data_IF_752193622983
#
_entry.id   IF_752193622983
#
_cell.length_a   1.000
_cell.length_b   1.000
_cell.length_c   1.000
_cell.angle_alpha   90.00
_cell.angle_beta   90.00
_cell.angle_gamma   90.00
#
_symmetry.space_group_name_H-M   'P 1'
#
loop_
_entity.id
_entity.type
_entity.pdbx_description
1 polymer ?
#
# COMPACT_ATOMS: atom_id res chain seq x y z
N UNK A 1 6.27 9.32 -10.61
CA UNK A 1 5.39 8.97 -11.59
C UNK A 1 6.64 8.06 -12.18
N UNK A 2 5.86 7.36 -13.19
CA UNK A 2 7.27 6.39 -14.25
C UNK A 2 6.08 6.21 -15.47
N UNK A 3 7.24 6.00 -16.52
CA UNK A 3 6.75 5.68 -17.88
C UNK A 3 6.06 4.11 -17.96
N UNK A 4 4.71 4.32 -18.32
CA UNK A 4 4.26 2.62 -18.44
C UNK A 4 4.46 2.61 -19.86
N UNK A 5 5.29 3.31 -21.08
CA UNK A 5 5.74 2.95 -21.80
C UNK A 5 4.14 2.46 -23.10
N UNK A 6 3.23 2.80 -22.35
CA UNK A 6 1.38 2.79 -23.33
C UNK A 6 1.27 4.30 -22.76
N UNK A 7 -0.22 4.61 -23.29
CA UNK A 7 -1.27 5.61 -22.95
C UNK A 7 -2.08 5.15 -22.19
N UNK A 8 -2.30 6.21 -20.58
CA UNK A 8 -3.04 5.85 -20.03
C UNK A 8 -4.41 5.85 -20.36
N UNK A 9 -5.38 5.73 -20.07
CA UNK A 9 -6.90 5.24 -20.67
C UNK A 9 -7.52 6.87 -20.00
N UNK A 10 -8.29 7.49 -20.65
CA UNK A 10 -8.90 8.72 -20.17
C UNK A 10 -9.92 8.79 -19.11
N UNK A 11 -10.35 7.57 -18.40
CA UNK A 11 -10.84 7.02 -17.30
C UNK A 11 -9.61 7.17 -15.92
N UNK A 12 -8.71 6.74 -16.69
CA UNK A 12 -7.72 6.73 -15.44
C UNK A 12 -7.12 7.90 -15.51
N UNK A 13 -6.70 9.14 -16.49
CA UNK A 13 -6.22 10.67 -16.59
C UNK A 13 -7.19 11.02 -15.68
N UNK A 14 -8.71 10.78 -15.65
CA UNK A 14 -9.86 11.63 -15.48
C UNK A 14 -9.51 11.54 -13.55
N UNK A 15 -9.68 10.36 -13.62
CA UNK A 15 -9.17 9.43 -11.82
C UNK A 15 -8.70 10.14 -11.02
N UNK A 16 -7.04 10.22 -12.24
CA UNK A 16 -5.65 10.54 -10.71
C UNK A 16 -5.25 11.47 -11.25
N UNK A 17 -5.83 12.51 -12.20
CA UNK A 17 -5.01 13.45 -12.67
C UNK A 17 -3.56 13.22 -13.02
N UNK A 18 -3.66 12.26 -13.64
CA UNK A 18 -2.05 11.59 -14.58
C UNK A 18 -2.51 11.98 -15.62
N UNK A 19 -1.69 12.40 -16.90
CA UNK A 19 -1.77 12.64 -18.12
C UNK A 19 -1.04 11.72 -18.63
N UNK A 20 -0.78 11.12 -20.18
CA UNK A 20 -0.19 10.03 -20.61
C UNK A 20 1.08 11.61 -20.97
N UNK A 21 0.87 12.96 -21.30
CA UNK A 21 1.92 13.93 -21.94
C UNK A 21 2.55 13.70 -20.52
N UNK A 22 2.74 13.60 -19.15
CA UNK A 22 3.76 13.85 -18.40
C UNK A 22 3.95 12.98 -18.33
N UNK A 23 3.25 11.41 -18.41
CA UNK A 23 4.15 10.15 -18.11
C UNK A 23 5.14 9.64 -18.54
N UNK A 24 5.32 10.39 -20.51
CA UNK A 24 6.04 9.77 -21.09
C UNK A 24 7.25 10.97 -21.15
N UNK A 25 7.54 11.76 -20.34
CA UNK A 25 8.58 12.16 -20.09
C UNK A 25 9.67 11.73 -18.46
N UNK A 26 8.82 10.78 -18.12
CA UNK A 26 9.47 10.37 -16.95
C UNK A 26 10.07 8.60 -17.37
N UNK A 27 11.12 8.32 -16.38
CA UNK A 27 11.89 7.24 -16.45
C UNK A 27 10.75 5.87 -16.26
N UNK A 28 11.14 4.72 -17.22
CA UNK A 28 10.47 3.49 -17.28
C UNK A 28 10.53 2.51 -15.74
N UNK A 29 9.74 1.98 -14.79
CA UNK A 29 9.66 1.18 -13.63
C UNK A 29 11.12 0.34 -13.47
N UNK A 30 11.40 0.18 -14.77
CA UNK A 30 12.90 -0.94 -14.56
C UNK A 30 13.91 -0.22 -13.99
N UNK A 31 14.15 1.17 -13.88
CA UNK A 31 14.90 1.89 -13.58
C UNK A 31 15.39 2.04 -12.14
N UNK A 32 14.03 1.66 -11.70
CA UNK A 32 13.62 2.02 -9.87
C UNK A 32 13.64 0.68 -8.92
N UNK A 33 13.35 -0.22 -10.12
CA UNK A 33 13.28 -1.75 -10.08
C UNK A 33 14.17 -2.07 -8.82
N UNK A 34 15.43 -2.76 -8.76
CA UNK A 34 16.55 -2.98 -7.88
C UNK A 34 16.02 -2.08 -6.61
N UNK A 35 16.01 -0.93 -6.63
CA UNK A 35 16.07 0.50 -5.71
C UNK A 35 14.68 -0.04 -4.74
N UNK A 36 13.56 -0.30 -5.66
CA UNK A 36 12.34 -0.78 -4.80
C UNK A 36 12.52 -2.01 -4.01
N UNK A 37 12.80 -2.69 -4.50
CA UNK A 37 13.06 -4.14 -4.29
C UNK A 37 14.00 -4.28 -2.92
N UNK A 38 14.74 -3.81 -3.02
CA UNK A 38 15.72 -3.41 -1.62
C UNK A 38 14.88 -2.99 -0.95
N UNK A 39 14.40 -1.85 -1.23
CA UNK A 39 13.54 -0.99 0.17
C UNK A 39 12.46 -1.85 0.69
N UNK A 40 11.92 -2.91 -0.08
CA UNK A 40 10.59 -3.72 0.63
C UNK A 40 11.20 -5.40 1.12
N UNK A 41 12.33 -5.49 0.98
CA UNK A 41 12.87 -7.04 1.43
C UNK A 41 12.66 -6.77 2.19
N UNK A 42 12.11 -7.95 3.12
CA UNK A 42 12.25 -8.05 4.65
C UNK A 42 10.97 -7.75 5.36
N UNK A 43 10.28 -6.69 4.51
CA UNK A 43 9.39 -5.72 5.86
C UNK A 43 7.92 -6.00 5.17
N UNK A 44 6.86 -5.56 5.49
CA UNK A 44 5.61 -6.05 5.66
C UNK A 44 5.00 -4.98 4.33
N UNK A 45 4.94 -5.30 3.05
CA UNK A 45 3.90 -4.52 3.01
C UNK A 45 2.12 -4.36 3.28
N UNK A 46 1.99 -3.01 3.20
CA UNK A 46 0.88 -2.34 3.72
C UNK A 46 0.30 -1.52 2.59
N UNK A 47 -0.85 -1.83 2.34
CA UNK A 47 -1.85 -1.13 1.44
C UNK A 47 -3.41 -0.85 1.47
N UNK A 48 -4.19 -0.10 1.14
CA UNK A 48 -5.92 -0.34 1.41
C UNK A 48 -6.05 -1.31 -0.06
N UNK A 49 -6.78 -2.40 0.25
CA UNK A 49 -7.10 -3.25 -0.64
C UNK A 49 -6.03 -4.24 -1.26
N UNK A 50 -4.43 -4.13 -0.51
CA UNK A 50 -3.58 -4.37 -0.39
C UNK A 50 -3.19 -5.46 -1.73
N UNK A 51 -3.98 -6.80 -2.02
CA UNK A 51 -4.18 -7.48 -3.64
C UNK A 51 -3.70 -6.50 -4.54
N UNK A 52 -4.79 -5.74 -4.72
CA UNK A 52 -4.27 -5.25 -5.92
C UNK A 52 -2.67 -4.40 -6.23
N UNK A 53 -2.58 -3.93 -5.16
CA UNK A 53 -1.02 -2.98 -5.32
C UNK A 53 0.02 -4.03 -5.33
N UNK A 54 0.35 -5.08 -4.14
CA UNK A 54 0.60 -5.88 -3.88
C UNK A 54 0.78 -6.84 -5.94
N UNK A 55 -0.20 -6.86 -6.46
CA UNK A 55 0.05 -7.88 -7.56
C UNK A 55 0.38 -7.37 -8.62
N UNK A 56 0.39 -6.17 -8.50
CA UNK A 56 1.33 -5.11 -10.09
C UNK A 56 2.49 -4.91 -9.83
N UNK A 57 2.76 -4.73 -8.52
CA UNK A 57 4.01 -4.01 -8.34
C UNK A 57 5.06 -5.76 -7.87
N UNK A 58 4.26 -6.96 -7.82
CA UNK A 58 4.73 -7.76 -8.22
C UNK A 58 5.46 -8.55 -9.82
N UNK A 59 4.34 -8.28 -10.44
CA UNK A 59 4.47 -8.19 -11.93
C UNK A 59 5.22 -7.64 -12.60
N UNK A 60 5.52 -6.39 -12.36
CA UNK A 60 6.11 -5.15 -12.52
C UNK A 60 7.68 -5.60 -12.16
N UNK A 61 8.44 -5.86 -11.08
CA UNK A 61 9.59 -6.04 -10.09
C UNK A 61 9.77 -7.63 -11.35
N UNK A 62 9.10 -8.76 -11.45
CA UNK A 62 9.16 -9.73 -12.23
C UNK A 62 9.56 -9.45 -13.72
N UNK A 63 8.61 -8.76 -14.37
CA UNK A 63 9.64 -8.23 -15.72
C UNK A 63 11.25 -7.75 -15.71
N UNK A 64 11.02 -7.28 -14.37
CA UNK A 64 12.55 -6.70 -13.90
C UNK A 64 13.65 -7.73 -13.84
N UNK A 65 13.27 -9.38 -13.74
CA UNK A 65 14.29 -10.23 -13.53
C UNK A 65 14.18 -10.69 -11.64
N UNK A 66 13.22 -9.29 -10.99
CA UNK A 66 13.01 -9.80 -9.32
C UNK A 66 11.82 -10.49 -9.00
N UNK A 67 12.06 -11.49 -8.04
CA UNK A 67 10.89 -12.10 -7.68
C UNK A 67 10.62 -11.46 -6.20
N UNK A 68 9.39 -10.66 -5.89
CA UNK A 68 9.22 -10.57 -4.11
C UNK A 68 8.72 -11.73 -4.04
N UNK A 69 8.48 -11.70 -2.58
CA UNK A 69 7.76 -12.31 -2.06
C UNK A 69 7.70 -11.75 -0.58
N UNK A 70 6.24 -11.03 -0.12
CA UNK A 70 6.33 -10.26 1.53
C UNK A 70 5.22 -10.85 2.28
N UNK A 71 5.39 -10.50 3.18
CA UNK A 71 4.27 -10.34 4.16
C UNK A 71 3.04 -9.66 3.70
N UNK A 72 1.54 -9.01 4.10
CA UNK A 72 0.88 -8.11 3.43
C UNK A 72 -0.10 -8.07 4.47
N UNK A 73 -0.01 -6.56 4.78
CA UNK A 73 -1.42 -6.29 5.61
C UNK A 73 -2.55 -5.25 4.57
N UNK A 74 -3.42 -5.74 4.93
CA UNK A 74 -5.05 -4.76 4.42
C UNK A 74 -5.44 -3.90 5.47
N UNK A 75 -5.32 -2.90 4.80
CA UNK A 75 -5.52 -1.59 6.06
C UNK A 75 -7.36 -1.60 6.07
N UNK A 76 -8.05 -2.01 4.55
CA UNK A 76 -8.95 -2.29 4.65
C UNK A 76 -10.18 -3.71 5.57
N UNK A 77 -8.70 -4.21 5.37
CA UNK A 77 -9.66 -6.08 6.60
C UNK A 77 -8.97 -5.58 8.06
N UNK A 78 -8.07 -4.42 8.28
CA UNK A 78 -7.68 -4.35 9.35
C UNK A 78 -9.12 -3.35 9.81
N UNK A 79 -9.15 -2.23 9.36
CA UNK A 79 -10.51 -1.32 9.17
C UNK A 79 -11.86 -1.94 9.67
N UNK A 80 -11.45 -2.94 9.26
CA UNK A 80 -13.48 -4.01 9.28
C UNK A 80 -13.31 -4.29 10.61
N UNK A 81 -12.08 -4.79 11.25
CA UNK A 81 -11.55 -5.91 12.59
C UNK A 81 -11.93 -4.78 13.80
N UNK A 82 -11.28 -3.50 13.58
CA UNK A 82 -11.12 -2.46 14.82
C UNK A 82 -12.26 -1.58 14.43
N UNK A 83 -13.20 -1.45 13.73
CA UNK A 83 -13.94 -0.75 13.17
C UNK A 83 -15.28 -1.28 13.10
N UNK A 84 -16.04 -1.99 13.33
CA UNK A 84 -16.82 -2.62 12.91
C UNK A 84 -18.18 -2.36 12.40
N UNK A 85 -18.74 -0.82 12.55
CA UNK A 85 -20.11 -0.68 12.19
C UNK A 85 -19.84 0.58 11.47
N UNK A 86 -18.56 0.50 10.85
CA UNK A 86 -18.86 1.49 9.88
C UNK A 86 -19.37 1.86 8.02
N UNK A 87 -20.34 1.72 7.61
CA UNK A 87 -21.56 2.18 6.54
C UNK A 87 -20.09 1.83 5.57
N UNK A 88 -18.93 2.27 5.68
CA UNK A 88 -18.18 2.00 4.69
C UNK A 88 -16.93 2.01 4.99
N UNK A 89 -15.78 1.10 4.09
CA UNK A 89 -14.40 0.95 4.23
C UNK A 89 -13.61 1.44 3.19
N UNK A 90 -14.30 2.16 2.24
CA UNK A 90 -13.21 2.78 1.06
C UNK A 90 -12.17 3.55 2.48
N UNK A 91 -11.11 3.87 1.57
CA UNK A 91 -10.18 4.42 2.35
C UNK A 91 -10.15 6.44 2.85
N UNK A 92 -10.84 6.84 1.85
CA UNK A 92 -11.83 8.09 2.26
C UNK A 92 -12.59 8.01 3.35
N UNK A 93 -13.57 7.16 3.77
CA UNK A 93 -14.68 6.76 4.72
C UNK A 93 -13.70 6.32 5.52
N UNK A 94 -13.26 5.66 5.88
CA UNK A 94 -12.31 5.21 6.79
C UNK A 94 -11.27 6.50 7.71
N UNK A 95 -10.73 6.62 6.67
CA UNK A 95 -9.80 8.32 7.16
C UNK A 95 -10.62 9.62 7.42
N UNK A 96 -11.89 9.31 7.07
CA UNK A 96 -12.83 10.78 7.55
C UNK A 96 -13.07 10.23 8.80
N UNK A 97 -13.70 8.94 9.29
CA UNK A 97 -13.73 8.29 10.63
C UNK A 97 -12.59 8.64 11.42
N UNK A 98 -11.68 8.31 11.11
CA UNK A 98 -10.23 8.79 12.14
C UNK A 98 -9.43 10.65 12.40
N UNK A 99 -10.47 11.09 11.47
CA UNK A 99 -10.23 12.68 11.57
C UNK A 99 -9.16 12.72 10.81
N UNK A 100 -8.69 12.35 10.03
CA UNK A 100 -7.73 12.38 8.99
C UNK A 100 -8.03 12.57 7.43
N UNK A 101 -9.03 13.39 6.61
CA UNK A 101 -9.50 13.50 5.41
C UNK A 101 -8.31 13.33 4.71
N UNK A 102 -8.60 12.57 3.59
CA UNK A 102 -7.45 12.64 2.07
C UNK A 102 -7.83 13.49 1.49
N UNK A 103 -6.48 14.23 0.94
CA UNK A 103 -6.59 15.34 0.50
C UNK A 103 -6.53 15.68 -1.00
N UNK A 104 -6.13 14.59 -1.81
CA UNK A 104 -6.17 14.08 -2.84
C UNK A 104 -6.20 12.70 -3.41
N UNK A 105 -7.48 12.22 -3.26
CA UNK A 105 -8.03 10.69 -3.56
C UNK A 105 -7.12 10.29 -4.70
N UNK A 106 -6.71 8.63 -4.48
CA UNK A 106 -6.15 8.14 -6.21
C UNK A 106 -4.90 8.98 -6.55
N UNK A 107 -4.58 9.29 -5.75
CA UNK A 107 -2.78 9.83 -5.83
C UNK A 107 -1.70 8.90 -4.64
N UNK A 108 -1.33 8.22 -5.17
CA UNK A 108 -0.17 6.91 -4.16
C UNK A 108 0.09 7.51 -3.12
N UNK A 109 0.72 8.63 -2.91
CA UNK A 109 1.45 9.62 -1.74
C UNK A 109 0.11 9.34 -0.86
N UNK A 110 -0.96 9.85 -1.23
CA UNK A 110 -1.71 10.41 -0.08
C UNK A 110 -2.39 9.34 0.39
N UNK A 111 -3.17 8.04 -0.76
CA UNK A 111 -3.22 7.01 -0.71
C UNK A 111 -2.73 5.78 0.53
N UNK A 112 -1.22 5.97 0.09
CA UNK A 112 -0.27 5.51 1.43
C UNK A 112 -0.23 5.96 2.62
N UNK A 113 -0.21 7.47 2.54
CA UNK A 113 -0.21 7.85 3.66
C UNK A 113 -1.62 7.86 4.48
N UNK A 114 -2.98 7.44 3.90
CA UNK A 114 -4.31 7.22 4.41
C UNK A 114 -4.11 5.84 5.09
N UNK A 115 -3.56 4.85 4.35
CA UNK A 115 -3.29 3.38 4.46
C UNK A 115 -2.03 3.74 5.97
N UNK A 116 -1.31 4.15 6.03
CA UNK A 116 -0.42 4.47 7.28
C UNK A 116 -1.26 4.81 8.39
N UNK A 117 -2.27 5.99 8.28
CA UNK A 117 -2.61 6.65 9.24
C UNK A 117 -3.65 5.85 9.92
N UNK A 118 -4.47 4.51 9.21
CA UNK A 118 -5.15 3.77 9.52
C UNK A 118 -4.98 2.41 10.33
N UNK A 119 -3.51 2.23 9.96
CA UNK A 119 -2.67 1.13 10.58
C UNK A 119 -2.47 1.75 12.45
N UNK A 120 -1.90 3.16 12.01
CA UNK A 120 -1.67 3.85 13.40
C UNK A 120 -2.85 3.97 14.66
N UNK A 121 -3.43 4.20 13.63
CA UNK A 121 -4.81 4.57 14.81
C UNK A 121 -5.21 3.02 15.52
N UNK A 122 -4.92 2.04 14.64
CA UNK A 122 -5.22 0.47 15.35
C UNK A 122 -4.29 0.35 15.99
N UNK A 123 -2.43 0.47 15.56
CA UNK A 123 -2.09 0.17 16.60
C UNK A 123 -2.14 0.88 18.31
N UNK A 124 -2.46 1.99 17.82
CA UNK A 124 -2.36 2.76 19.07
C UNK A 124 -3.49 2.37 20.09
N UNK A 125 -4.88 1.66 19.74
CA UNK A 125 -6.28 1.32 20.22
C UNK A 125 -6.15 -0.13 20.38
N UNK A 126 -5.20 -0.99 19.80
CA UNK A 126 -5.56 -2.49 19.90
C UNK A 126 -3.86 -3.00 20.36
N UNK A 127 -2.71 -2.23 20.10
CA UNK A 127 -1.61 -2.73 19.91
C UNK A 127 -1.20 -3.83 18.84
N UNK A 128 0.27 -3.18 18.64
CA UNK A 128 1.12 -4.10 17.45
C UNK A 128 0.54 -5.89 17.60
N UNK A 129 0.26 -5.90 18.19
CA UNK A 129 -0.10 -7.36 18.26
C UNK A 129 -1.25 -8.16 17.34
N UNK A 130 -2.59 -6.94 18.13
CA UNK A 130 -3.41 -7.18 16.81
C UNK A 130 -3.30 -6.69 15.71
N UNK A 131 -2.57 -5.66 15.17
CA UNK A 131 -2.17 -5.49 13.97
C UNK A 131 -1.50 -6.59 13.12
N UNK A 132 -0.66 -7.26 13.69
CA UNK A 132 0.73 -8.02 12.68
C UNK A 132 -0.53 -9.85 12.61
N UNK A 133 -1.14 -9.70 14.04
CA UNK A 133 -1.71 -11.12 13.73
C UNK A 133 -3.11 -11.03 12.16
N UNK A 134 -3.02 -9.46 11.79
CA UNK A 134 -3.75 -9.71 10.34
C UNK A 134 -2.87 -9.78 9.01
N UNK A 135 -1.79 -10.03 9.24
CA UNK A 135 -0.69 -10.50 8.21
C UNK A 135 -0.55 -11.44 7.93
N UNK A 136 -0.71 -11.57 5.90
CA UNK A 136 -0.90 -12.71 5.78
C UNK A 136 0.24 -12.81 4.90
N UNK A 137 0.66 -14.12 5.60
CA UNK A 137 1.80 -14.62 4.96
C UNK A 137 2.01 -16.07 5.54
N UNK A 138 2.45 -17.14 4.84
CA UNK A 138 2.25 -19.07 5.04
C UNK A 138 3.98 -18.93 5.53
N UNK A 139 4.10 -18.97 6.47
CA UNK A 139 5.24 -19.02 7.10
C UNK A 139 6.53 -18.02 7.39
N UNK A 140 6.36 -16.95 8.36
CA UNK A 140 7.08 -16.04 9.03
C UNK A 140 6.30 -15.98 9.96
N UNK A 141 6.30 -15.94 11.20
CA UNK A 141 6.26 -15.86 12.64
C UNK A 141 7.44 -16.52 13.52
N UNK A 142 8.43 -15.50 13.00
CA UNK A 142 9.65 -15.27 13.78
C UNK A 142 10.10 -13.80 14.41
N UNK A 143 8.91 -12.79 14.73
CA UNK A 143 9.76 -11.83 14.94
C UNK A 143 10.57 -11.93 16.45
N UNK A 144 11.25 -12.18 16.43
CA UNK A 144 12.49 -12.26 17.71
C UNK A 144 11.70 -10.59 18.42
N UNK A 145 11.25 -10.54 19.44
CA UNK A 145 12.16 -9.12 20.18
C UNK A 145 12.90 -9.01 20.24
N UNK A 146 13.51 -7.49 19.65
CA UNK A 146 14.71 -7.23 19.91
C UNK A 146 14.35 -6.25 20.98
N UNK A 147 15.19 -7.06 22.32
CA UNK A 147 15.08 -6.24 23.26
C UNK A 147 16.37 -5.17 23.33
N UNK A 148 15.32 -3.73 22.93
CA UNK A 148 16.09 -2.64 23.60
C UNK A 148 17.38 -2.78 24.96
N UNK A 149 17.88 -2.83 24.64
CA UNK A 149 19.25 -2.44 25.31
C UNK A 149 19.32 -1.16 26.11
#
# INVERSE_FOLDING_TARGET
LVNPKTTVSKFVEKLTGIYSAQLIQEKPFSVFATEIFEMLKGRIFVAHNVSFDYSLLREELKRCGLSLELPRLCSMKLARKAFPKLSSYSLGSVCNHLNHPLQNAHRALDDALGAYEILKAVIEQYGEEFAWKQATHKGIFGFKKQQTV
#
